data_IF_754594523153
#
_entry.id   IF_754594523153
#
_cell.length_a   1.000
_cell.length_b   1.000
_cell.length_c   1.000
_cell.angle_alpha   90.00
_cell.angle_beta   90.00
_cell.angle_gamma   90.00
#
_symmetry.space_group_name_H-M   'P 1'
#
loop_
_entity.id
_entity.type
_entity.pdbx_description
1 polymer ?
#
# COMPACT_ATOMS: atom_id res chain seq x y z
N UNK A 1 10.60 8.41 -18.69
CA UNK A 1 10.55 7.56 -19.85
C UNK A 1 10.26 8.95 -21.05
N UNK A 2 10.57 8.22 -22.35
CA UNK A 2 10.57 8.84 -23.59
C UNK A 2 11.65 10.27 -23.59
N UNK A 3 11.87 10.43 -22.92
CA UNK A 3 13.19 11.54 -23.37
C UNK A 3 14.49 11.06 -23.00
N UNK A 4 14.51 9.48 -23.27
CA UNK A 4 15.86 8.36 -23.23
C UNK A 4 16.86 8.51 -21.74
N UNK A 5 16.50 9.46 -20.89
CA UNK A 5 16.64 9.63 -19.59
C UNK A 5 16.02 8.02 -18.59
N UNK A 6 17.08 7.01 -18.94
CA UNK A 6 16.55 6.32 -17.74
C UNK A 6 17.14 6.39 -16.37
N UNK A 7 18.20 6.47 -16.05
CA UNK A 7 18.70 6.57 -14.74
C UNK A 7 17.66 7.31 -14.15
N UNK A 8 17.64 8.89 -14.61
CA UNK A 8 16.49 9.60 -13.45
C UNK A 8 15.05 9.00 -13.67
N UNK A 9 14.44 8.02 -14.39
CA UNK A 9 13.07 7.68 -14.75
C UNK A 9 13.73 6.40 -13.27
N UNK A 10 14.36 6.03 -13.26
CA UNK A 10 14.72 5.27 -12.46
C UNK A 10 14.66 5.30 -10.93
N UNK A 11 15.31 6.71 -10.63
CA UNK A 11 15.96 7.17 -9.17
C UNK A 11 14.33 7.90 -8.42
N UNK A 12 13.56 8.47 -10.21
CA UNK A 12 12.28 8.71 -9.50
C UNK A 12 11.07 7.96 -8.83
N UNK A 13 11.36 6.26 -9.54
CA UNK A 13 10.28 5.52 -8.96
C UNK A 13 11.29 5.04 -7.24
N UNK A 14 12.66 4.95 -7.00
CA UNK A 14 13.04 4.56 -5.57
C UNK A 14 12.59 5.27 -5.34
N UNK A 15 12.54 6.56 -5.35
CA UNK A 15 12.00 7.73 -4.39
C UNK A 15 10.49 7.77 -4.23
N UNK A 16 9.65 6.95 -5.06
CA UNK A 16 8.48 7.41 -5.32
C UNK A 16 7.74 6.19 -3.89
N UNK A 17 8.48 4.94 -4.55
CA UNK A 17 8.21 4.00 -3.56
C UNK A 17 8.60 4.11 -2.36
N UNK A 18 10.03 4.43 -1.90
CA UNK A 18 10.70 5.24 -0.59
C UNK A 18 9.44 5.97 0.18
N UNK A 19 8.83 6.83 -0.78
CA UNK A 19 8.10 8.02 0.15
C UNK A 19 6.55 7.18 0.17
N UNK A 20 5.96 6.18 -0.80
CA UNK A 20 4.97 5.88 -0.37
C UNK A 20 5.09 4.78 1.06
N UNK A 21 6.03 4.16 0.89
CA UNK A 21 6.29 2.94 2.30
C UNK A 21 6.27 4.25 3.62
N UNK A 22 6.93 5.37 3.59
CA UNK A 22 6.86 6.19 4.44
C UNK A 22 5.04 6.56 5.07
N UNK A 23 4.85 7.47 4.08
CA UNK A 23 3.39 7.58 4.20
C UNK A 23 2.68 6.37 4.07
N UNK A 24 2.46 5.13 4.12
CA UNK A 24 2.03 4.09 4.47
C UNK A 24 2.05 3.79 6.02
N UNK A 25 2.90 3.36 6.44
CA UNK A 25 3.50 3.40 7.62
C UNK A 25 3.06 4.68 8.54
N UNK A 26 2.97 5.92 8.33
CA UNK A 26 2.19 6.95 8.98
C UNK A 26 0.59 6.68 9.05
N UNK A 27 -0.07 6.14 7.81
CA UNK A 27 -1.48 6.20 7.60
C UNK A 27 -2.04 4.18 8.39
N UNK A 28 -0.49 3.83 8.81
CA UNK A 28 -0.85 2.39 9.48
C UNK A 28 -0.82 2.73 11.08
N UNK A 29 -0.14 4.02 11.19
CA UNK A 29 -0.16 4.02 12.93
C UNK A 29 -1.07 4.50 13.11
N UNK A 30 -1.85 5.83 11.98
CA UNK A 30 -2.69 6.20 12.15
C UNK A 30 -4.47 5.47 12.40
N UNK A 31 -4.30 4.34 11.22
CA UNK A 31 -5.75 3.30 11.63
C UNK A 31 -5.47 2.68 12.52
N UNK A 32 -4.33 1.87 13.20
CA UNK A 32 -4.53 1.13 14.25
C UNK A 32 -5.13 1.75 15.41
N UNK A 33 -4.85 3.28 15.61
CA UNK A 33 -5.24 3.74 16.40
C UNK A 33 -6.89 4.27 16.53
N UNK A 34 -7.02 4.64 15.08
CA UNK A 34 -8.05 5.03 14.89
C UNK A 34 -9.56 3.86 14.41
N UNK A 35 -8.70 2.02 14.69
CA UNK A 35 -9.53 1.40 13.68
C UNK A 35 -10.68 0.96 14.69
N UNK A 36 -11.02 1.32 15.63
CA UNK A 36 -11.91 0.44 16.70
C UNK A 36 -12.90 1.83 17.09
N UNK A 37 -12.67 3.04 17.36
CA UNK A 37 -13.65 4.02 17.29
C UNK A 37 -14.26 3.99 15.61
N UNK A 38 -13.62 3.39 14.54
CA UNK A 38 -14.34 3.58 13.35
C UNK A 38 -15.20 2.81 13.27
N UNK A 39 -15.07 1.02 13.73
CA UNK A 39 -15.58 0.10 13.96
C UNK A 39 -17.84 0.45 14.73
N UNK A 40 -17.01 0.81 16.10
CA UNK A 40 -18.29 1.68 16.91
C UNK A 40 -18.95 2.51 15.90
N UNK A 41 -18.73 3.35 14.81
CA UNK A 41 -19.51 3.94 14.22
C UNK A 41 -20.26 3.14 13.69
N UNK A 42 -19.97 2.11 13.01
CA UNK A 42 -20.50 1.82 11.86
C UNK A 42 -21.64 0.35 12.55
N UNK A 43 -21.21 -0.02 13.60
CA UNK A 43 -21.77 -1.26 14.56
C UNK A 43 -21.56 -1.07 16.22
N UNK A 44 -22.51 -2.11 16.63
CA UNK A 44 -22.64 -2.03 18.14
C UNK A 44 -22.50 -3.21 18.34
N UNK A 45 -22.18 -4.21 17.55
CA UNK A 45 -21.78 -5.98 17.87
C UNK A 45 -21.04 -5.86 18.21
N UNK A 46 -20.26 -6.67 19.43
CA UNK A 46 -19.13 -6.89 20.09
C UNK A 46 -18.64 -7.67 19.70
N UNK A 47 -19.10 -8.89 18.60
CA UNK A 47 -18.57 -9.95 17.98
C UNK A 47 -18.22 -8.98 16.82
N UNK A 48 -18.81 -9.03 16.05
CA UNK A 48 -19.07 -8.14 14.88
C UNK A 48 -17.41 -6.79 15.21
N UNK A 49 -17.14 -6.39 16.00
CA UNK A 49 -16.22 -5.46 16.29
C UNK A 49 -15.05 -6.32 16.50
N UNK A 50 -14.98 -7.50 17.32
CA UNK A 50 -13.69 -8.71 17.83
C UNK A 50 -13.23 -8.92 16.48
N UNK A 51 -13.92 -9.81 15.28
CA UNK A 51 -13.66 -9.97 14.37
C UNK A 51 -12.90 -9.13 13.50
N UNK A 52 -13.87 -8.15 13.44
CA UNK A 52 -13.15 -6.94 12.60
C UNK A 52 -12.24 -6.51 13.27
N UNK A 53 -11.82 -5.98 14.27
CA UNK A 53 -10.11 -6.04 15.01
C UNK A 53 -9.26 -6.96 14.52
N UNK A 54 -9.37 -7.96 15.05
CA UNK A 54 -8.33 -9.56 14.40
C UNK A 54 -8.12 -8.90 13.40
N UNK A 55 -8.68 -9.14 12.44
CA UNK A 55 -8.97 -9.24 10.90
C UNK A 55 -8.07 -7.71 10.49
N UNK A 56 -8.74 -6.42 11.24
CA UNK A 56 -8.30 -5.48 10.88
C UNK A 56 -6.42 -4.92 11.22
N UNK A 57 -6.24 -5.28 12.19
CA UNK A 57 -4.68 -5.23 12.32
C UNK A 57 -3.71 -5.69 11.85
N UNK A 58 -4.22 -7.16 11.73
CA UNK A 58 -2.96 -7.94 10.53
C UNK A 58 -2.89 -7.14 8.91
N UNK A 59 -3.78 -6.62 9.02
CA UNK A 59 -4.16 -5.94 7.44
C UNK A 59 -3.74 -4.62 7.53
N UNK A 60 -3.62 -3.86 8.75
CA UNK A 60 -3.04 -2.47 8.87
C UNK A 60 -1.47 -2.49 8.76
N UNK A 61 -1.06 -4.13 9.45
CA UNK A 61 0.52 -4.37 9.60
C UNK A 61 1.07 -4.64 8.13
N UNK A 62 0.42 -5.05 6.93
CA UNK A 62 0.76 -5.19 6.23
C UNK A 62 0.64 -3.62 4.73
N UNK A 63 -0.22 -2.88 5.41
CA UNK A 63 -0.43 -1.98 4.75
C UNK A 63 0.47 -1.37 4.07
N UNK A 64 1.87 -1.10 4.62
CA UNK A 64 3.07 -0.38 3.71
C UNK A 64 3.71 -1.53 2.64
N UNK A 65 3.05 -2.66 2.73
CA UNK A 65 4.13 -3.80 1.66
C UNK A 65 3.24 -3.87 0.46
N UNK A 66 1.66 -3.57 0.88
CA UNK A 66 0.47 -3.35 -0.76
C UNK A 66 0.76 -2.45 -0.89
N UNK A 67 1.17 -1.11 -0.73
CA UNK A 67 1.04 0.38 -1.24
C UNK A 67 2.41 0.11 -1.96
N UNK A 68 3.46 -0.43 -1.36
CA UNK A 68 4.88 -0.34 -2.37
C UNK A 68 4.53 -0.88 -3.44
N UNK A 69 4.46 -2.53 -3.32
CA UNK A 69 3.73 -3.58 -4.63
C UNK A 69 2.59 -2.77 -5.43
N UNK A 70 1.68 -2.07 -4.96
CA UNK A 70 0.80 -1.46 -6.18
C UNK A 70 1.68 0.00 -7.24
N UNK A 71 2.90 0.57 -6.28
CA UNK A 71 3.45 1.56 -6.66
C UNK A 71 4.71 1.18 -7.74
N UNK A 72 5.05 -0.05 -7.65
CA UNK A 72 6.28 -0.95 -8.53
C UNK A 72 5.00 -1.41 -9.88
N UNK A 73 3.83 -1.94 -9.60
CA UNK A 73 3.01 -2.38 -10.49
C UNK A 73 2.91 -1.09 -11.52
N UNK A 74 2.37 0.12 -11.19
CA UNK A 74 2.19 1.12 -11.84
C UNK A 74 3.98 1.66 -12.30
N UNK A 75 4.65 1.93 -12.19
CA UNK A 75 6.09 2.13 -12.22
C UNK A 75 6.37 1.46 -13.49
N UNK A 76 6.49 -0.39 -13.72
CA UNK A 76 6.29 -0.91 -14.43
C UNK A 76 5.41 -1.11 -15.56
N UNK A 77 4.09 -0.82 -15.21
CA UNK A 77 3.18 -0.03 -16.72
C UNK A 77 3.43 1.00 -17.40
N UNK A 78 4.14 1.94 -16.51
CA UNK A 78 4.49 3.37 -17.57
C UNK A 78 5.65 3.26 -17.98
N UNK A 79 6.83 2.39 -18.02
CA UNK A 79 8.04 2.00 -18.53
C UNK A 79 7.95 1.11 -19.55
N UNK A 80 6.63 0.71 -19.84
CA UNK A 80 6.29 -0.11 -20.73
C UNK A 80 6.29 -1.94 -20.44
N UNK A 81 7.10 -2.22 -19.63
CA UNK A 81 7.52 -3.49 -19.27
C UNK A 81 6.23 -3.81 -18.61
N UNK A 82 5.19 -4.16 -19.35
CA UNK A 82 3.57 -4.87 -19.13
C UNK A 82 4.08 -6.80 -18.74
N UNK A 83 5.02 -7.01 -19.31
CA UNK A 83 5.51 -9.00 -19.05
C UNK A 83 5.88 -9.17 -18.02
N UNK A 84 6.47 -8.18 -17.17
CA UNK A 84 7.32 -8.33 -15.69
C UNK A 84 6.37 -7.78 -14.78
N UNK A 85 5.57 -6.90 -15.14
CA UNK A 85 3.89 -7.07 -13.68
C UNK A 85 3.10 -8.10 -14.14
N UNK A 86 3.14 -8.97 -15.18
CA UNK A 86 2.17 -10.01 -15.50
C UNK A 86 2.72 -11.27 -14.49
N UNK A 87 4.22 -11.19 -14.50
CA UNK A 87 4.50 -12.09 -13.64
C UNK A 87 4.69 -12.30 -12.28
N UNK A 88 4.84 -10.66 -11.64
CA UNK A 88 4.52 -10.33 -10.46
C UNK A 88 3.41 -10.61 -9.58
N UNK A 89 2.51 -10.31 -10.48
CA UNK A 89 0.78 -10.59 -10.18
C UNK A 89 0.21 -12.24 -10.38
N UNK A 90 0.97 -12.92 -10.57
CA UNK A 90 0.71 -14.76 -10.97
C UNK A 90 1.34 -15.11 -9.90
#
# INVERSE_FOLDING_TARGET
YGAGDKARTERIIEQTIAFKALVAVIAAILLYFFLEPLLRFFTKDPAVIRAALEYGRVRVFFLPVFFASYSCFTALRCTGDAKSQMWIML
#
